data_IF_983366581543
#
_entry.id   IF_983366581543
#
_cell.length_a   1.000
_cell.length_b   1.000
_cell.length_c   1.000
_cell.angle_alpha   90.00
_cell.angle_beta   90.00
_cell.angle_gamma   90.00
#
_symmetry.space_group_name_H-M   'P 1'
#
loop_
_entity.id
_entity.type
_entity.pdbx_description
1 polymer ?
#
# COMPACT_ATOMS: atom_id res chain seq x y z
N UNK A 1 -43.21 29.95 7.01
CA UNK A 1 -42.96 30.86 8.01
C UNK A 1 -41.34 30.48 7.91
N UNK A 2 -40.52 31.13 6.99
CA UNK A 2 -38.96 30.83 7.71
C UNK A 2 -37.93 31.96 6.69
N UNK A 3 -38.48 33.31 7.23
CA UNK A 3 -37.67 34.30 6.79
C UNK A 3 -36.66 34.88 7.98
N UNK A 4 -36.68 33.82 8.97
CA UNK A 4 -35.10 34.02 10.03
C UNK A 4 -34.14 33.77 9.90
N UNK A 5 -34.02 32.71 9.29
CA UNK A 5 -32.49 32.04 9.12
C UNK A 5 -31.70 32.73 7.84
N UNK A 6 -32.15 33.09 7.05
CA UNK A 6 -31.33 34.00 5.97
C UNK A 6 -30.32 35.20 6.89
N UNK A 7 -31.30 35.79 7.83
CA UNK A 7 -30.90 36.99 8.53
C UNK A 7 -30.24 36.60 9.49
N UNK A 8 -29.99 35.57 10.11
CA UNK A 8 -29.13 35.16 10.98
C UNK A 8 -27.37 34.74 10.47
N UNK A 9 -27.68 33.92 9.05
CA UNK A 9 -26.16 33.76 8.47
C UNK A 9 -25.64 35.22 7.68
N UNK A 10 -26.65 36.11 7.54
CA UNK A 10 -26.07 37.35 7.48
C UNK A 10 -25.43 38.13 8.73
N UNK A 11 -25.81 37.60 9.93
CA UNK A 11 -25.19 38.33 11.07
C UNK A 11 -24.28 37.51 11.24
N UNK A 12 -23.67 36.42 11.51
CA UNK A 12 -23.03 35.09 11.35
C UNK A 12 -21.63 35.69 10.67
N UNK A 13 -22.01 36.02 8.97
CA UNK A 13 -20.84 36.41 8.38
C UNK A 13 -20.53 38.18 8.26
N UNK A 14 -21.21 38.66 9.22
CA UNK A 14 -20.63 39.83 9.18
C UNK A 14 -19.73 40.05 10.32
N UNK A 15 -19.79 39.64 11.58
CA UNK A 15 -19.19 39.29 12.69
C UNK A 15 -18.04 38.49 12.26
N UNK A 16 -17.78 37.58 11.96
CA UNK A 16 -16.33 37.03 11.13
C UNK A 16 -15.71 37.87 10.40
N UNK A 17 -16.52 38.56 9.43
CA UNK A 17 -15.54 39.41 8.68
C UNK A 17 -14.70 40.48 9.95
N UNK A 18 -15.78 40.74 10.87
CA UNK A 18 -15.16 42.00 11.50
C UNK A 18 -14.35 41.47 12.84
N UNK A 19 -14.58 40.30 12.98
CA UNK A 19 -13.93 39.36 14.15
C UNK A 19 -12.55 38.78 13.72
N UNK A 20 -11.89 39.03 12.18
CA UNK A 20 -11.11 38.54 11.45
C UNK A 20 -10.53 37.29 11.22
N UNK A 21 -12.30 36.64 11.75
CA UNK A 21 -12.37 34.57 11.80
C UNK A 21 -12.06 34.03 10.78
N UNK A 22 -10.77 33.64 10.13
CA UNK A 22 -10.73 33.08 8.81
C UNK A 22 -11.95 31.85 8.94
N UNK A 23 -12.04 32.07 7.29
CA UNK A 23 -13.34 30.69 7.65
C UNK A 23 -12.70 29.54 7.47
N UNK A 24 -13.69 28.36 7.83
CA UNK A 24 -13.17 27.19 8.27
C UNK A 24 -12.52 26.91 6.76
N UNK A 25 -11.43 25.57 6.99
CA UNK A 25 -10.71 25.24 5.67
C UNK A 25 -11.54 23.88 5.27
N UNK A 26 -12.52 23.85 5.27
CA UNK A 26 -13.08 22.70 5.21
C UNK A 26 -12.87 21.95 4.03
N UNK A 27 -12.42 22.41 2.87
CA UNK A 27 -11.67 21.77 1.54
C UNK A 27 -10.56 21.66 1.58
N UNK A 28 -9.91 20.31 1.68
CA UNK A 28 -8.93 19.73 0.96
C UNK A 28 -8.65 20.07 -0.60
N UNK A 29 -8.22 20.96 -1.07
CA UNK A 29 -7.75 21.23 -2.75
C UNK A 29 -7.45 20.00 -3.13
N UNK A 30 -7.56 19.69 -4.10
CA UNK A 30 -6.84 18.70 -5.33
C UNK A 30 -5.34 19.08 -5.35
N UNK A 31 -5.30 20.33 -5.73
CA UNK A 31 -4.13 21.45 -5.97
C UNK A 31 -3.14 21.42 -5.17
N UNK A 32 -3.96 21.25 -3.46
CA UNK A 32 -2.39 21.13 -2.54
C UNK A 32 -2.16 19.76 -2.25
N UNK A 33 -2.52 18.62 -2.49
CA UNK A 33 -2.54 17.60 -2.71
C UNK A 33 -0.94 17.02 -3.48
N UNK A 34 -1.75 17.48 -4.64
CA UNK A 34 -0.33 17.75 -5.83
C UNK A 34 1.24 18.19 -5.14
N UNK A 35 1.05 19.71 -4.96
CA UNK A 35 2.09 20.45 -4.13
C UNK A 35 2.56 19.67 -3.46
N UNK A 36 1.81 18.94 -2.12
CA UNK A 36 2.67 18.43 -0.81
C UNK A 36 3.28 17.01 -1.19
N UNK A 37 2.56 16.15 -2.30
CA UNK A 37 2.97 14.94 -2.74
C UNK A 37 4.70 15.58 -3.79
N UNK A 38 4.40 16.64 -4.63
CA UNK A 38 6.10 17.07 -5.04
C UNK A 38 6.94 17.33 -3.98
N UNK A 39 6.65 18.08 -3.00
CA UNK A 39 7.69 18.30 -1.98
C UNK A 39 8.03 17.18 -1.26
N UNK A 40 6.93 16.01 -0.92
CA UNK A 40 7.55 15.05 -0.11
C UNK A 40 8.62 13.86 -1.56
N UNK A 41 8.11 13.82 -2.39
CA UNK A 41 9.14 13.21 -3.50
C UNK A 41 10.24 13.60 -3.57
N UNK A 42 10.36 15.38 -3.48
CA UNK A 42 11.72 16.08 -3.48
C UNK A 42 12.60 15.55 -2.45
N UNK A 43 11.82 15.73 -1.40
CA UNK A 43 12.12 15.43 0.11
C UNK A 43 12.87 14.31 -0.06
N UNK A 44 12.33 12.92 -0.81
CA UNK A 44 12.83 11.11 -0.55
C UNK A 44 14.11 11.45 -1.55
N UNK A 45 13.66 11.54 -2.38
CA UNK A 45 14.52 11.94 -3.64
C UNK A 45 16.38 12.62 -2.98
N UNK A 46 15.71 13.68 -2.14
CA UNK A 46 17.33 14.41 -1.69
C UNK A 46 17.77 13.74 -0.02
N UNK A 47 16.79 13.13 0.57
CA UNK A 47 17.50 12.83 1.79
C UNK A 47 17.74 11.07 1.64
N UNK A 48 17.30 10.54 0.22
CA UNK A 48 17.27 9.12 0.49
C UNK A 48 17.74 8.12 1.62
N UNK A 49 16.41 8.03 2.47
CA UNK A 49 15.93 7.76 3.62
C UNK A 49 16.17 6.53 3.59
N UNK A 50 15.86 5.93 2.61
CA UNK A 50 15.83 4.25 2.29
C UNK A 50 16.94 3.50 1.81
N UNK A 51 18.19 4.58 1.77
CA UNK A 51 19.06 3.63 1.20
C UNK A 51 19.87 2.84 1.77
N UNK A 52 20.59 1.28 1.41
CA UNK A 52 20.56 0.51 2.24
C UNK A 52 21.93 0.92 2.79
N UNK A 53 21.79 0.92 3.69
CA UNK A 53 23.05 0.87 4.50
C UNK A 53 24.16 -0.01 5.64
N UNK A 54 25.03 -0.66 5.37
CA UNK A 54 25.43 -1.97 5.78
C UNK A 54 25.54 -1.81 7.21
N UNK A 55 24.86 -2.22 8.62
CA UNK A 55 25.04 -2.54 9.50
C UNK A 55 23.79 -1.17 10.26
N UNK A 56 23.07 -0.89 9.28
CA UNK A 56 22.09 0.31 10.00
C UNK A 56 20.61 -0.64 10.49
N UNK A 57 20.66 -1.21 11.50
CA UNK A 57 19.85 -1.10 12.50
C UNK A 57 19.30 -0.42 13.63
N UNK A 58 18.46 0.32 13.05
CA UNK A 58 17.72 1.57 14.02
C UNK A 58 17.84 1.20 15.34
N UNK A 59 18.61 1.87 15.83
CA UNK A 59 18.78 1.25 17.34
C UNK A 59 17.36 1.46 18.36
N UNK A 60 16.29 2.49 17.49
CA UNK A 60 14.74 2.20 18.13
C UNK A 60 13.95 0.54 17.83
N UNK A 61 14.84 -0.19 16.74
CA UNK A 61 13.95 -1.46 16.47
C UNK A 61 15.07 -2.47 17.22
N UNK A 62 15.32 -2.64 18.58
CA UNK A 62 15.68 -3.62 19.06
C UNK A 62 15.33 -4.58 18.93
N UNK A 63 15.83 -5.61 18.60
CA UNK A 63 14.92 -6.99 18.22
C UNK A 63 14.20 -7.30 16.92
N UNK A 64 14.34 -6.39 16.06
CA UNK A 64 13.36 -6.83 15.12
C UNK A 64 14.80 -7.41 14.10
N UNK A 65 15.22 -8.54 13.44
CA UNK A 65 16.07 -8.62 12.38
C UNK A 65 16.26 -8.31 11.53
N UNK A 66 17.21 -8.00 10.41
CA UNK A 66 17.27 -7.15 9.47
C UNK A 66 16.49 -7.87 8.49
N UNK A 67 16.90 -9.86 8.32
CA UNK A 67 16.62 -10.60 7.49
C UNK A 67 15.36 -11.36 8.30
N UNK A 68 13.95 -11.20 7.60
CA UNK A 68 13.09 -11.73 8.34
C UNK A 68 12.88 -13.16 8.64
N UNK A 69 13.64 -13.98 8.33
CA UNK A 69 14.63 -15.79 8.15
C UNK A 69 15.44 -16.16 8.91
N UNK A 70 15.83 -14.97 9.61
CA UNK A 70 17.11 -14.94 10.73
C UNK A 70 17.13 -16.12 11.38
N UNK A 71 15.44 -16.29 11.87
CA UNK A 71 15.10 -16.72 12.79
C UNK A 71 13.86 -17.78 12.49
N UNK A 72 14.41 -18.74 11.63
CA UNK A 72 13.34 -19.51 10.49
C UNK A 72 13.86 -20.79 10.55
N UNK A 73 13.05 -21.83 11.88
CA UNK A 73 13.21 -23.09 11.94
C UNK A 73 12.66 -23.62 10.63
N UNK A 74 13.52 -24.41 9.76
CA UNK A 74 13.44 -24.89 8.35
C UNK A 74 12.34 -26.11 8.78
N UNK A 75 12.73 -26.81 9.80
CA UNK A 75 11.84 -28.25 10.24
C UNK A 75 10.71 -27.87 10.73
N UNK A 76 10.37 -26.81 11.71
CA UNK A 76 8.93 -26.34 11.73
C UNK A 76 8.18 -25.80 10.94
N UNK A 77 8.77 -25.17 10.04
CA UNK A 77 8.14 -24.76 8.61
C UNK A 77 7.87 -25.50 7.82
N UNK A 78 8.63 -27.11 7.69
CA UNK A 78 8.17 -28.08 7.08
C UNK A 78 7.23 -28.79 7.11
N UNK A 79 7.21 -29.20 8.43
CA UNK A 79 5.62 -29.34 9.30
C UNK A 79 4.40 -28.52 9.26
N UNK A 80 4.64 -26.94 9.51
CA UNK A 80 3.47 -26.75 9.07
C UNK A 80 3.01 -26.92 7.76
N UNK A 81 4.12 -26.70 6.82
CA UNK A 81 3.91 -26.39 5.44
C UNK A 81 3.12 -27.82 5.10
N UNK A 82 3.76 -28.81 5.54
CA UNK A 82 2.76 -30.47 5.33
C UNK A 82 1.46 -30.56 5.53
N UNK A 83 0.92 -29.87 7.01
CA UNK A 83 0.11 -29.97 7.54
C UNK A 83 -0.90 -29.07 6.76
N UNK A 84 -0.45 -28.28 6.34
CA UNK A 84 -1.56 -26.95 5.84
C UNK A 84 -1.45 -27.54 4.30
N UNK A 85 -0.87 -28.10 3.59
CA UNK A 85 -1.04 -28.95 2.65
C UNK A 85 -1.90 -29.80 2.59
N UNK A 86 -2.15 -31.07 3.69
CA UNK A 86 -3.02 -31.86 3.67
C UNK A 86 -4.23 -31.19 4.11
N UNK A 87 -4.27 -29.81 4.60
CA UNK A 87 -5.32 -29.23 5.24
C UNK A 87 -6.30 -28.87 3.77
N UNK A 88 -5.69 -28.22 3.02
CA UNK A 88 -5.99 -27.41 1.62
C UNK A 88 -6.61 -28.27 0.70
N UNK A 89 -5.70 -29.61 1.14
CA UNK A 89 -5.98 -31.00 0.43
C UNK A 89 -7.50 -31.57 0.31
N UNK A 90 -7.71 -31.69 1.91
CA UNK A 90 -9.33 -31.77 2.30
C UNK A 90 -10.70 -31.17 1.93
N UNK A 91 -9.97 -29.70 2.46
CA UNK A 91 -11.56 -28.83 2.03
C UNK A 91 -11.28 -28.13 0.29
N UNK A 92 -10.22 -28.40 -0.21
CA UNK A 92 -10.22 -28.25 -1.87
C UNK A 92 -9.62 -29.63 -2.30
N UNK A 93 -10.52 -30.46 -2.31
CA UNK A 93 -9.63 -31.70 -3.10
C UNK A 93 -9.70 -31.34 -4.83
N UNK A 94 -8.66 -31.39 -5.48
CA UNK A 94 -8.28 -30.93 -6.45
C UNK A 94 -8.59 -32.22 -7.67
N UNK A 95 -10.07 -32.42 -8.06
CA UNK A 95 -9.91 -33.18 -9.47
C UNK A 95 -9.10 -33.26 -10.32
N UNK A 96 -8.45 -34.67 -9.85
CA UNK A 96 -6.99 -35.18 -10.83
C UNK A 96 -7.55 -35.61 -11.93
N UNK A 97 -8.32 -34.87 -13.15
CA UNK A 97 -8.69 -35.27 -13.99
C UNK A 97 -7.30 -34.45 -15.02
N UNK A 98 -5.83 -35.18 -15.02
CA UNK A 98 -4.77 -34.89 -15.95
C UNK A 98 -5.07 -36.06 -16.77
N UNK A 99 -5.49 -36.44 -17.84
CA UNK A 99 -4.96 -37.02 -19.07
C UNK A 99 -3.34 -36.59 -19.55
N UNK A 100 -2.71 -38.39 -19.30
CA UNK A 100 -0.97 -37.44 -19.54
C UNK A 100 -1.03 -36.69 -20.94
N UNK A 101 -0.90 -35.41 -21.25
CA UNK A 101 0.18 -35.00 -22.39
C UNK A 101 1.15 -35.23 -22.55
N UNK A 102 0.98 -36.04 -23.11
CA UNK A 102 2.70 -36.46 -23.88
C UNK A 102 3.47 -35.39 -24.65
N UNK A 103 4.77 -35.38 -25.27
CA UNK A 103 5.60 -33.94 -24.98
C UNK A 103 5.54 -33.60 -26.20
N UNK A 104 5.19 -32.47 -26.73
CA UNK A 104 5.24 -31.60 -27.96
C UNK A 104 6.53 -31.15 -27.96
N UNK A 105 6.89 -31.97 -29.60
CA UNK A 105 8.20 -31.28 -29.36
C UNK A 105 8.28 -30.19 -30.27
N UNK A 106 9.60 -29.38 -30.41
CA UNK A 106 9.86 -28.23 -31.14
C UNK A 106 9.30 -27.85 -32.05
N UNK A 107 8.61 -26.62 -32.80
CA UNK A 107 9.12 -25.88 -33.92
C UNK A 107 9.08 -24.63 -34.01
N UNK A 108 9.69 -23.69 -33.79
CA UNK A 108 10.18 -22.56 -34.07
C UNK A 108 9.69 -22.10 -34.88
N UNK A 109 8.64 -21.14 -35.67
CA UNK A 109 8.95 -20.96 -37.00
C UNK A 109 7.80 -19.49 -36.94
N UNK A 110 8.34 -18.19 -37.04
CA UNK A 110 8.10 -17.11 -37.67
C UNK A 110 6.98 -16.48 -36.99
N UNK A 111 6.98 -14.91 -37.38
CA UNK A 111 7.16 -14.18 -38.25
C UNK A 111 7.20 -12.66 -37.62
N UNK A 112 8.41 -11.90 -38.38
CA UNK A 112 8.38 -10.55 -38.51
C UNK A 112 7.46 -9.94 -39.37
N UNK A 113 6.95 -9.21 -39.35
CA UNK A 113 5.90 -8.15 -40.25
C UNK A 113 6.95 -6.68 -40.30
N UNK A 114 6.88 -6.54 -41.75
CA UNK A 114 7.46 -5.51 -42.48
C UNK A 114 6.69 -3.96 -42.06
#
# INVERSE_FOLDING_TARGET
MSKVVGGVRKVVHVFEEQAVIKPKSSAHCHRSSSQDGNKVAHDLHKLKPFSPVIGRSHNSFVGIPSDPLENLNEELFSEWLKRHQKNIALHFPTVDDTPAVEPVENMCQQSDTF
#
